data_IF_776960735040
#
_entry.id   IF_776960735040
#
_cell.length_a   1.000
_cell.length_b   1.000
_cell.length_c   1.000
_cell.angle_alpha   90.00
_cell.angle_beta   90.00
_cell.angle_gamma   90.00
#
_symmetry.space_group_name_H-M   'P 1'
#
loop_
_entity.id
_entity.type
_entity.pdbx_description
1 polymer ?
#
# COMPACT_ATOMS: atom_id res chain seq x y z
N UNK A 1 16.35 12.45 -28.02
CA UNK A 1 17.48 11.24 -27.17
C UNK A 1 16.40 10.01 -26.35
N UNK A 2 16.60 8.95 -26.57
CA UNK A 2 15.50 7.79 -26.30
C UNK A 2 15.95 7.76 -24.95
N UNK A 3 14.73 7.91 -24.39
CA UNK A 3 14.92 7.70 -22.60
C UNK A 3 15.26 6.18 -22.53
N UNK A 4 15.90 5.98 -21.14
CA UNK A 4 16.07 4.33 -20.69
C UNK A 4 15.01 4.04 -19.94
N UNK A 5 14.77 3.08 -20.55
CA UNK A 5 13.11 2.88 -19.68
C UNK A 5 13.11 1.46 -18.66
N UNK A 6 13.14 1.19 -17.66
CA UNK A 6 13.26 0.44 -16.56
C UNK A 6 13.28 -0.88 -16.97
N UNK A 7 12.66 -0.91 -17.76
CA UNK A 7 12.84 -2.83 -18.04
C UNK A 7 14.47 -3.15 -19.41
N UNK A 8 14.10 -1.87 -19.71
CA UNK A 8 15.90 -1.90 -20.56
C UNK A 8 16.92 -1.75 -19.71
N UNK A 9 16.73 -1.19 -18.40
CA UNK A 9 17.87 -0.97 -17.18
C UNK A 9 17.94 -2.37 -16.52
N UNK A 10 17.33 -2.81 -16.29
CA UNK A 10 16.52 -4.32 -15.58
C UNK A 10 17.68 -5.54 -16.13
N UNK A 11 17.05 -5.50 -17.95
CA UNK A 11 17.45 -6.38 -18.58
C UNK A 11 19.42 -6.32 -18.02
N UNK A 12 20.08 -5.59 -18.63
CA UNK A 12 21.42 -4.97 -18.59
C UNK A 12 21.52 -5.00 -17.43
N UNK A 13 21.02 -4.66 -16.32
CA UNK A 13 21.58 -4.85 -14.81
C UNK A 13 21.47 -6.19 -14.58
N UNK A 14 20.79 -6.99 -14.90
CA UNK A 14 20.67 -8.78 -14.68
C UNK A 14 21.72 -9.18 -15.54
N UNK A 15 22.10 -8.76 -16.75
CA UNK A 15 23.32 -9.55 -17.85
C UNK A 15 24.62 -9.07 -17.13
N UNK A 16 24.61 -7.62 -16.61
CA UNK A 16 25.97 -7.59 -15.98
C UNK A 16 26.42 -8.19 -15.05
N UNK A 17 25.23 -8.65 -14.17
CA UNK A 17 25.41 -9.35 -12.43
C UNK A 17 25.82 -10.74 -13.04
N UNK A 18 25.03 -11.21 -14.18
CA UNK A 18 25.70 -12.63 -14.41
C UNK A 18 26.96 -12.73 -14.85
N UNK A 19 27.40 -12.03 -16.24
CA UNK A 19 28.44 -12.15 -16.34
C UNK A 19 30.01 -11.67 -15.82
N UNK A 20 29.52 -11.01 -14.61
CA UNK A 20 30.47 -10.55 -13.11
C UNK A 20 30.47 -11.35 -12.39
N UNK A 21 29.40 -12.78 -12.52
CA UNK A 21 29.02 -13.70 -11.10
C UNK A 21 29.06 -12.89 -10.01
N UNK A 22 28.13 -11.78 -9.62
CA UNK A 22 27.47 -11.38 -8.35
C UNK A 22 26.13 -11.72 -7.68
N UNK A 23 25.09 -13.13 -8.88
CA UNK A 23 24.10 -13.10 -8.85
C UNK A 23 24.55 -14.96 -8.54
N UNK A 24 23.85 -15.20 -7.53
CA UNK A 24 23.72 -16.77 -7.59
C UNK A 24 22.66 -17.38 -8.27
N UNK A 25 22.08 -18.82 -9.03
CA UNK A 25 21.17 -19.04 -9.34
C UNK A 25 19.84 -19.13 -8.35
N UNK A 26 19.05 -19.04 -8.71
CA UNK A 26 17.31 -19.00 -7.83
C UNK A 26 17.76 -19.75 -6.71
N UNK A 27 18.08 -20.93 -7.76
CA UNK A 27 18.20 -22.00 -6.53
C UNK A 27 19.22 -22.08 -5.74
N UNK A 28 20.15 -21.68 -5.59
CA UNK A 28 21.42 -21.67 -5.16
C UNK A 28 21.32 -19.97 -3.80
N UNK A 29 20.28 -19.30 -4.41
CA UNK A 29 20.01 -18.33 -3.10
C UNK A 29 19.98 -18.29 -1.72
N UNK A 30 20.50 -17.65 -1.05
CA UNK A 30 19.93 -18.10 0.92
C UNK A 30 18.82 -18.28 0.64
N UNK A 31 18.17 -19.48 1.94
CA UNK A 31 17.03 -19.50 2.36
C UNK A 31 16.39 -17.94 3.35
N UNK A 32 17.66 -17.47 3.80
CA UNK A 32 16.39 -16.31 4.59
C UNK A 32 16.55 -15.00 3.54
N UNK A 33 17.08 -15.13 2.45
CA UNK A 33 17.02 -13.83 1.45
C UNK A 33 15.58 -13.94 0.58
N UNK A 34 15.51 -15.22 0.75
CA UNK A 34 14.25 -16.04 0.17
C UNK A 34 13.06 -15.66 0.84
N UNK A 35 13.34 -15.90 2.54
CA UNK A 35 12.56 -15.70 3.46
C UNK A 35 12.17 -14.36 3.54
N UNK A 36 12.55 -13.47 3.52
CA UNK A 36 13.20 -12.13 3.81
C UNK A 36 11.85 -12.04 2.89
N UNK A 37 11.52 -11.93 1.69
CA UNK A 37 10.70 -11.98 0.50
C UNK A 37 9.94 -12.24 0.64
N UNK A 38 9.43 -13.64 1.37
CA UNK A 38 8.15 -14.02 1.39
C UNK A 38 7.40 -13.09 1.88
N UNK A 39 7.97 -12.25 3.65
CA UNK A 39 7.44 -11.89 4.48
C UNK A 39 7.20 -10.63 4.12
N UNK A 40 7.91 -9.77 2.76
CA UNK A 40 7.77 -8.64 2.37
C UNK A 40 6.34 -9.27 1.77
N UNK A 41 6.35 -9.53 1.13
CA UNK A 41 4.95 -10.50 0.13
C UNK A 41 4.07 -10.23 0.90
N UNK A 42 4.06 -11.03 2.06
CA UNK A 42 2.72 -11.14 3.10
C UNK A 42 2.62 -9.93 4.25
N UNK A 43 3.75 -9.19 4.31
CA UNK A 43 3.28 -7.89 4.86
C UNK A 43 2.29 -7.01 3.98
N UNK A 44 2.71 -6.96 2.57
CA UNK A 44 1.76 -6.22 1.49
C UNK A 44 0.56 -7.41 1.26
N UNK A 45 0.25 -8.39 1.96
CA UNK A 45 -0.89 -9.32 1.67
C UNK A 45 -1.05 -10.05 -0.01
N UNK A 46 0.33 -10.30 -0.64
CA UNK A 46 0.16 -10.91 -2.21
C UNK A 46 0.34 -12.12 -2.16
N UNK A 47 0.79 -13.03 -0.03
CA UNK A 47 0.67 -14.35 -0.27
C UNK A 47 0.06 -14.27 1.24
N UNK A 48 -0.46 -15.13 1.38
CA UNK A 48 -1.82 -15.77 2.59
C UNK A 48 -0.63 -16.13 3.94
N UNK A 49 -1.10 -15.66 4.69
CA UNK A 49 -0.05 -15.41 6.20
C UNK A 49 -0.09 -16.81 7.01
N UNK A 50 -0.94 -17.82 6.92
CA UNK A 50 -1.71 -19.19 7.22
C UNK A 50 -1.77 -20.31 6.39
N UNK A 51 -0.84 -20.03 5.33
CA UNK A 51 -0.93 -21.52 4.49
C UNK A 51 0.69 -22.01 4.45
N UNK A 52 0.54 -23.52 4.52
CA UNK A 52 2.16 -24.06 4.17
C UNK A 52 1.95 -23.79 2.97
N UNK A 53 3.45 -22.97 2.22
CA UNK A 53 3.73 -22.27 0.63
C UNK A 53 4.72 -23.14 0.81
N UNK A 54 5.23 -23.20 -0.59
CA UNK A 54 7.28 -23.39 -0.73
C UNK A 54 7.20 -22.28 -1.56
N UNK A 55 8.29 -22.26 -0.67
CA UNK A 55 9.33 -20.67 -1.15
C UNK A 55 9.52 -20.56 -2.29
N UNK A 56 9.77 -21.37 -2.85
CA UNK A 56 10.70 -21.76 -4.41
C UNK A 56 9.40 -21.51 -5.10
N UNK A 57 8.58 -22.08 -4.95
CA UNK A 57 7.06 -21.71 -5.89
C UNK A 57 6.45 -20.28 -5.58
N UNK A 58 6.44 -19.41 -4.82
CA UNK A 58 6.49 -17.96 -4.59
C UNK A 58 7.21 -17.33 -5.28
N UNK A 59 8.32 -17.61 -4.97
CA UNK A 59 9.75 -16.79 -5.75
C UNK A 59 9.18 -17.02 -6.96
N UNK A 60 9.08 -18.38 -7.86
CA UNK A 60 8.99 -18.51 -9.43
C UNK A 60 8.00 -17.76 -9.95
N UNK A 61 6.38 -17.59 -8.80
CA UNK A 61 5.31 -17.07 -9.12
C UNK A 61 5.54 -15.34 -9.57
N UNK A 62 6.24 -14.87 -8.48
CA UNK A 62 6.98 -13.25 -8.63
C UNK A 62 8.15 -13.08 -8.92
N UNK A 63 8.72 -14.14 -9.82
CA UNK A 63 9.97 -14.13 -10.29
C UNK A 63 10.18 -12.50 -10.37
N UNK A 64 9.81 -11.62 -11.43
CA UNK A 64 10.50 -10.25 -11.97
C UNK A 64 10.63 -9.22 -10.62
N UNK A 65 9.66 -9.38 -10.06
CA UNK A 65 8.99 -8.60 -8.47
C UNK A 65 10.53 -9.29 -7.39
N UNK A 66 10.83 -10.49 -7.70
CA UNK A 66 11.90 -10.58 -6.64
C UNK A 66 13.20 -10.05 -7.22
N UNK A 67 13.19 -9.99 -8.48
CA UNK A 67 14.51 -9.88 -9.33
C UNK A 67 15.08 -8.20 -8.94
N UNK A 68 13.74 -7.47 -9.31
CA UNK A 68 13.95 -6.50 -8.91
C UNK A 68 14.04 -5.79 -7.65
N UNK A 69 13.50 -6.46 -6.54
CA UNK A 69 13.78 -6.10 -4.96
C UNK A 69 15.40 -6.80 -5.19
N UNK A 70 15.63 -7.68 -5.56
CA UNK A 70 16.84 -8.52 -5.28
C UNK A 70 18.48 -7.58 -6.04
N UNK A 71 18.08 -7.04 -7.36
CA UNK A 71 19.53 -6.37 -7.53
C UNK A 71 18.72 -4.93 -7.60
N UNK A 72 18.18 -4.07 -7.47
CA UNK A 72 17.98 -2.83 -7.16
C UNK A 72 17.84 -2.08 -5.16
N UNK A 73 17.46 -3.50 -4.66
CA UNK A 73 17.13 -2.77 -3.19
C UNK A 73 17.73 -3.58 -2.17
N UNK A 74 18.07 -5.22 -2.41
CA UNK A 74 18.95 -5.84 -1.22
C UNK A 74 19.92 -6.40 -1.42
N UNK A 75 20.43 -6.98 -2.49
CA UNK A 75 21.48 -7.13 -2.62
C UNK A 75 22.85 -5.91 -2.47
N UNK A 76 24.03 -6.14 -1.83
CA UNK A 76 24.89 -5.03 -1.71
C UNK A 76 26.35 -5.55 -1.76
N UNK A 77 27.37 -5.05 -2.61
CA UNK A 77 28.91 -5.01 -2.52
C UNK A 77 29.45 -3.51 -2.46
N UNK A 78 29.97 -3.58 -1.38
CA UNK A 78 30.53 -2.14 -1.31
C UNK A 78 29.51 -1.40 -0.81
N UNK A 79 28.56 -1.50 0.22
CA UNK A 79 27.77 -0.69 0.03
C UNK A 79 26.61 0.01 -1.18
N UNK A 80 26.49 -1.03 -2.14
CA UNK A 80 25.96 -0.40 -3.29
C UNK A 80 25.14 -1.36 -3.90
N UNK A 81 24.41 -0.83 -4.10
CA UNK A 81 23.48 -2.56 -4.58
C UNK A 81 24.21 -2.59 -6.10
N UNK A 82 23.63 -4.11 -6.94
CA UNK A 82 24.36 -4.18 -8.13
C UNK A 82 23.98 -3.38 -9.14
N UNK A 83 22.55 -3.12 -9.23
CA UNK A 83 22.41 -1.72 -9.88
C UNK A 83 22.94 -0.57 -9.85
N UNK A 84 23.36 -0.09 -8.62
CA UNK A 84 24.19 0.78 -8.70
C UNK A 84 26.00 0.52 -8.88
N UNK A 85 26.11 -0.30 -8.77
CA UNK A 85 27.66 -0.67 -9.40
C UNK A 85 27.51 -0.85 -10.71
N UNK A 86 26.53 -1.49 -12.13
CA UNK A 86 26.19 -1.55 -12.85
C UNK A 86 26.55 0.23 -13.42
N UNK A 87 26.16 0.99 -13.27
CA UNK A 87 25.32 2.22 -13.35
C UNK A 87 27.12 3.02 -13.25
N UNK A 88 27.82 2.40 -12.64
CA UNK A 88 29.34 3.06 -12.03
C UNK A 88 30.24 2.30 -12.80
N UNK A 89 29.91 1.25 -13.75
CA UNK A 89 30.76 0.16 -14.54
C UNK A 89 30.96 0.95 -16.14
N UNK A 90 31.87 0.43 -16.71
CA UNK A 90 32.38 0.93 -17.99
C UNK A 90 31.23 0.06 -18.90
N UNK A 91 30.58 -0.74 -18.50
CA UNK A 91 29.15 -1.49 -19.15
C UNK A 91 28.08 -0.38 -19.41
N UNK A 92 27.50 0.25 -18.49
CA UNK A 92 26.64 1.16 -18.62
C UNK A 92 27.12 2.06 -19.81
N UNK A 93 28.41 2.88 -19.39
CA UNK A 93 28.91 3.88 -20.70
C UNK A 93 28.84 3.14 -22.38
N UNK A 94 28.68 2.06 -22.10
CA UNK A 94 28.91 1.12 -23.78
C UNK A 94 27.60 1.58 -23.57
N UNK A 95 26.74 0.50 -23.28
CA UNK A 95 24.88 0.32 -22.95
C UNK A 95 24.05 1.57 -23.29
N UNK A 96 24.09 3.11 -22.35
CA UNK A 96 23.87 4.08 -22.53
C UNK A 96 25.00 5.16 -22.67
N UNK A 97 25.52 5.44 -23.83
CA UNK A 97 26.78 6.10 -24.37
C UNK A 97 25.96 7.75 -24.08
N UNK A 98 24.51 8.33 -24.32
CA UNK A 98 24.18 9.26 -24.44
C UNK A 98 23.60 9.92 -23.22
N UNK A 99 23.65 8.72 -21.96
CA UNK A 99 23.17 9.03 -20.69
C UNK A 99 24.05 9.62 -19.27
N UNK A 100 23.64 10.73 -19.35
CA UNK A 100 24.39 11.71 -17.98
C UNK A 100 24.32 10.05 -16.48
N UNK A 101 25.72 9.76 -16.59
CA UNK A 101 26.12 8.63 -15.06
C UNK A 101 25.48 9.18 -14.33
N UNK A 102 25.88 10.38 -13.83
CA UNK A 102 25.36 11.42 -12.56
C UNK A 102 23.81 11.22 -12.33
N UNK A 103 23.44 11.35 -13.62
CA UNK A 103 21.44 11.46 -13.05
C UNK A 103 20.89 10.08 -13.20
N UNK A 104 21.81 8.91 -14.41
CA UNK A 104 21.36 7.95 -14.01
C UNK A 104 21.83 7.40 -12.43
N UNK A 105 22.74 7.70 -12.05
CA UNK A 105 23.06 7.35 -10.61
C UNK A 105 22.45 7.60 -9.37
N UNK A 106 21.47 8.78 -9.55
CA UNK A 106 20.44 9.06 -8.75
C UNK A 106 19.38 8.78 -8.87
N UNK A 107 19.28 8.41 -10.56
CA UNK A 107 17.72 8.06 -10.03
C UNK A 107 17.95 6.09 -9.66
N UNK A 108 19.11 5.62 -10.34
CA UNK A 108 18.67 4.60 -9.64
C UNK A 108 18.58 4.19 -7.60
N UNK A 109 19.36 5.34 -7.14
CA UNK A 109 19.56 5.03 -5.82
C UNK A 109 17.70 5.72 -5.88
N UNK A 110 17.04 6.32 -5.96
CA UNK A 110 15.49 6.21 -5.80
C UNK A 110 14.92 4.99 -6.28
N UNK A 111 14.98 4.34 -7.23
CA UNK A 111 14.74 2.92 -7.47
C UNK A 111 14.86 2.09 -6.41
N UNK A 112 15.50 1.95 -4.87
CA UNK A 112 16.06 1.47 -3.98
C UNK A 112 14.56 1.88 -2.73
N UNK A 113 13.99 2.79 -2.89
CA UNK A 113 12.68 3.49 -2.06
C UNK A 113 11.23 3.61 -3.52
N UNK A 114 10.93 2.09 -3.67
CA UNK A 114 9.97 1.81 -4.53
C UNK A 114 9.12 2.69 -3.47
N UNK A 115 7.71 3.12 -4.30
CA UNK A 115 5.88 3.30 -3.09
C UNK A 115 5.58 2.64 -3.66
N UNK A 116 5.00 1.38 -2.84
CA UNK A 116 3.78 0.50 -2.24
C UNK A 116 2.52 1.30 -1.59
N UNK A 117 1.44 0.66 -3.04
CA UNK A 117 0.78 1.05 -2.04
C UNK A 117 -1.10 0.44 -3.28
N UNK A 118 -2.04 1.15 -2.92
CA UNK A 118 -3.29 1.07 -3.37
C UNK A 118 -3.42 2.72 -4.00
N UNK A 119 -3.76 2.12 -5.56
CA UNK A 119 -3.42 3.54 -5.95
C UNK A 119 -4.78 3.49 -6.58
N UNK A 120 -5.60 4.61 -6.79
CA UNK A 120 -6.72 4.75 -8.17
C UNK A 120 -6.22 5.20 -9.48
N UNK A 121 -6.44 5.06 -10.56
CA UNK A 121 -6.41 5.81 -11.62
C UNK A 121 -7.18 7.09 -11.73
N UNK A 122 -6.41 8.40 -11.97
CA UNK A 122 -7.15 9.23 -12.22
C UNK A 122 -7.22 9.86 -13.18
N UNK A 123 -6.25 9.15 -14.62
CA UNK A 123 -6.49 9.66 -15.48
C UNK A 123 -5.65 9.17 -16.38
N UNK A 124 -6.09 8.35 -18.00
CA UNK A 124 -5.72 7.66 -18.90
C UNK A 124 -4.40 8.32 -19.80
N UNK A 125 -3.48 8.25 -19.75
CA UNK A 125 -2.90 9.13 -21.06
C UNK A 125 -2.87 8.23 -22.18
N UNK A 126 -1.86 8.57 -23.20
CA UNK A 126 -1.58 8.09 -24.44
C UNK A 126 -0.43 7.17 -24.21
N UNK A 127 -0.30 5.84 -25.22
CA UNK A 127 1.18 4.81 -25.01
C UNK A 127 1.44 4.68 -24.00
N UNK A 128 0.70 3.65 -23.15
CA UNK A 128 0.99 2.81 -22.28
C UNK A 128 1.49 3.70 -20.71
N UNK A 129 1.25 5.31 -20.45
CA UNK A 129 0.96 6.02 -19.71
C UNK A 129 -0.53 6.37 -18.96
N UNK A 130 -0.44 6.00 -17.61
CA UNK A 130 -1.14 6.83 -17.15
C UNK A 130 -1.37 7.55 -15.53
N UNK A 131 -1.98 8.27 -15.03
CA UNK A 131 -1.71 8.81 -13.64
C UNK A 131 -2.23 8.15 -12.57
N UNK A 132 -1.99 7.87 -11.41
CA UNK A 132 -2.64 7.45 -10.38
C UNK A 132 -2.27 8.00 -9.20
N UNK A 133 -3.50 8.28 -8.40
CA UNK A 133 -2.75 8.79 -7.17
C UNK A 133 -2.85 7.93 -5.88
N UNK A 134 -2.37 8.04 -4.99
CA UNK A 134 -1.86 6.48 -3.64
C UNK A 134 -3.03 7.32 -2.51
N UNK A 135 -3.66 5.81 -2.59
CA UNK A 135 -4.99 5.90 -1.69
C UNK A 135 -4.77 6.81 -0.41
N UNK A 136 -5.40 7.84 0.15
CA UNK A 136 -5.20 8.74 1.32
C UNK A 136 -3.89 9.84 0.93
N UNK A 137 -3.68 10.00 0.07
CA UNK A 137 -2.15 11.28 -0.02
C UNK A 137 -2.71 11.65 -1.65
N UNK A 138 -2.28 13.05 -1.62
CA UNK A 138 -2.81 14.02 -2.71
C UNK A 138 -1.99 13.85 -3.98
N UNK A 139 -0.26 13.13 -3.76
CA UNK A 139 0.33 13.07 -4.67
C UNK A 139 -0.33 12.07 -5.78
N UNK A 140 0.40 12.44 -7.00
CA UNK A 140 -0.07 12.00 -8.43
C UNK A 140 1.41 11.69 -8.95
N UNK A 141 0.73 9.81 -9.35
CA UNK A 141 2.30 9.45 -9.90
C UNK A 141 1.93 9.44 -11.37
N UNK A 142 2.63 9.91 -12.05
CA UNK A 142 2.82 9.44 -13.64
C UNK A 142 3.48 7.74 -13.94
N UNK A 143 2.73 7.05 -14.19
CA UNK A 143 3.17 5.75 -14.68
C UNK A 143 2.85 5.34 -15.96
N UNK A 144 4.60 4.65 -16.78
CA UNK A 144 4.81 4.35 -17.53
C UNK A 144 4.25 2.62 -17.49
N UNK A 145 3.70 1.64 -18.24
CA UNK A 145 3.29 0.21 -17.87
C UNK A 145 2.88 -0.21 -18.72
N UNK A 146 3.14 -1.11 -19.80
CA UNK A 146 2.77 -1.46 -21.16
C UNK A 146 1.85 -2.69 -20.81
N UNK A 147 1.96 -3.33 -19.68
CA UNK A 147 1.18 -4.50 -18.81
C UNK A 147 -0.39 -4.70 -18.83
N UNK A 148 -0.35 -3.52 -18.08
CA UNK A 148 -1.52 -3.37 -17.20
C UNK A 148 -2.30 -2.25 -18.09
N UNK A 149 -1.83 -1.20 -18.96
CA UNK A 149 -2.36 0.00 -19.59
C UNK A 149 -3.66 -0.56 -20.07
N UNK A 150 -3.84 -1.55 -21.38
CA UNK A 150 -5.46 -2.02 -21.69
C UNK A 150 -6.25 -2.32 -20.97
N UNK A 151 -5.72 -2.82 -19.50
CA UNK A 151 -6.65 -3.02 -18.45
C UNK A 151 -7.19 -2.35 -17.20
N UNK A 152 -6.92 -0.98 -17.10
CA UNK A 152 -7.00 -0.36 -16.42
C UNK A 152 -7.79 0.99 -17.16
N UNK A 153 -8.78 1.45 -16.29
CA UNK A 153 -9.84 2.75 -16.94
C UNK A 153 -9.43 3.72 -15.51
N UNK A 154 -10.06 5.05 -15.52
CA UNK A 154 -10.13 5.98 -14.55
C UNK A 154 -11.18 5.45 -13.47
N UNK A 155 -10.45 5.90 -12.46
CA UNK A 155 -11.57 5.02 -11.40
C UNK A 155 -11.03 4.05 -10.82
N UNK A 156 -10.21 2.99 -11.69
CA UNK A 156 -9.62 1.57 -11.33
C UNK A 156 -8.83 1.58 -10.23
N UNK A 157 -9.01 0.54 -8.84
CA UNK A 157 -8.18 0.55 -8.46
C UNK A 157 -7.16 -0.21 -8.08
N UNK A 158 -6.00 -0.15 -8.07
CA UNK A 158 -5.03 -1.15 -8.52
C UNK A 158 -4.18 -1.42 -7.10
N UNK A 159 -3.44 -2.91 -6.51
CA UNK A 159 -1.93 -2.68 -6.02
C UNK A 159 -0.87 -2.88 -6.57
N UNK A 160 0.25 -2.09 -5.93
CA UNK A 160 1.16 -1.93 -7.30
C UNK A 160 2.39 -1.76 -6.43
N UNK A 161 3.16 -1.68 -7.23
CA UNK A 161 4.59 -1.50 -6.56
C UNK A 161 5.39 -0.17 -7.87
N UNK A 162 5.82 0.60 -7.37
CA UNK A 162 6.13 1.83 -8.49
C UNK A 162 7.89 2.08 -8.11
N UNK A 163 8.16 2.05 -9.34
CA UNK A 163 9.64 2.53 -9.30
C UNK A 163 10.18 3.66 -10.15
N UNK A 164 10.41 4.84 -9.30
CA UNK A 164 10.88 5.88 -9.95
C UNK A 164 12.01 5.42 -10.72
N UNK A 165 12.12 5.95 -11.95
CA UNK A 165 12.95 6.10 -12.81
C UNK A 165 12.90 7.40 -13.70
N UNK A 166 13.73 8.21 -14.00
CA UNK A 166 13.94 9.27 -15.17
C UNK A 166 12.70 10.27 -14.87
N UNK A 167 11.93 10.43 -13.51
CA UNK A 167 11.00 11.33 -13.89
C UNK A 167 9.52 10.59 -13.78
N UNK A 168 9.22 9.29 -14.08
CA UNK A 168 8.28 8.76 -14.02
C UNK A 168 8.10 7.37 -13.34
N UNK A 169 7.17 6.79 -12.84
CA UNK A 169 7.46 5.57 -12.04
C UNK A 169 6.77 4.51 -13.07
N UNK A 170 7.77 2.82 -12.67
CA UNK A 170 7.31 1.95 -13.74
C UNK A 170 6.95 1.31 -12.67
N UNK A 171 5.80 0.33 -12.89
CA UNK A 171 5.34 -0.81 -12.28
C UNK A 171 6.13 -1.89 -12.64
N UNK A 172 6.65 -2.54 -11.00
CA UNK A 172 6.81 -4.21 -11.44
C UNK A 172 6.43 -5.23 -11.11
N UNK A 173 6.37 -6.81 -11.73
CA UNK A 173 5.38 -7.47 -10.89
C UNK A 173 4.32 -7.21 -11.42
N UNK A 174 2.87 -8.60 -11.00
CA UNK A 174 1.65 -8.03 -11.57
C UNK A 174 0.62 -6.88 -10.60
N UNK A 175 0.70 -6.49 -11.22
CA UNK A 175 -0.92 -5.48 -10.94
C UNK A 175 -2.06 -6.25 -10.77
N UNK A 176 -2.78 -6.23 -9.35
CA UNK A 176 -3.60 -6.36 -8.60
C UNK A 176 -4.81 -5.26 -9.11
N UNK A 177 -5.73 -5.37 -9.45
CA UNK A 177 -7.02 -5.05 -10.15
C UNK A 177 -8.11 -4.93 -9.67
N UNK A 178 -8.79 -4.49 -8.83
CA UNK A 178 -9.83 -4.23 -8.01
C UNK A 178 -11.29 -4.41 -8.97
N UNK A 179 -11.91 -5.12 -8.39
CA UNK A 179 -13.33 -5.24 -9.32
C UNK A 179 -14.42 -3.99 -8.82
N UNK A 180 -15.28 -3.61 -9.76
CA UNK A 180 -15.79 -2.52 -9.81
C UNK A 180 -16.30 -2.38 -8.50
N UNK A 181 -17.54 -3.64 -8.02
CA UNK A 181 -18.20 -3.85 -7.18
C UNK A 181 -17.46 -3.90 -5.46
N UNK A 182 -16.17 -4.43 -5.39
CA UNK A 182 -15.23 -4.08 -4.42
C UNK A 182 -15.10 -2.56 -4.28
N UNK A 183 -15.07 -1.74 -5.40
CA UNK A 183 -14.30 -0.01 -5.13
C UNK A 183 -15.77 0.28 -4.79
N UNK A 184 -17.02 0.02 -5.85
CA UNK A 184 -18.23 0.75 -5.09
C UNK A 184 -18.14 0.47 -3.51
N UNK A 185 -18.18 -1.00 -2.86
CA UNK A 185 -18.29 -1.10 -2.07
C UNK A 185 -17.25 -0.29 -0.56
N UNK A 186 -16.15 0.00 -1.44
CA UNK A 186 -15.33 0.43 -0.45
C UNK A 186 -15.42 1.83 -0.15
N UNK A 187 -16.29 2.73 -1.76
CA UNK A 187 -16.11 4.35 -1.13
C UNK A 187 -17.62 4.68 -0.41
N UNK A 188 -18.50 3.76 -1.14
CA UNK A 188 -19.79 3.80 0.14
C UNK A 188 -19.30 3.58 1.60
N UNK A 189 -18.04 2.35 1.75
CA UNK A 189 -17.67 2.27 3.07
C UNK A 189 -17.05 3.88 3.68
N UNK A 190 -16.55 4.27 3.23
CA UNK A 190 -15.51 5.58 2.90
C UNK A 190 -16.53 6.80 3.49
N UNK A 191 -17.54 7.41 2.19
CA UNK A 191 -18.35 7.96 2.81
C UNK A 191 -19.50 7.92 3.86
N UNK A 192 -19.53 6.63 4.18
CA UNK A 192 -20.47 6.34 5.45
C UNK A 192 -19.17 6.82 6.82
N UNK A 193 -18.44 6.81 6.54
CA UNK A 193 -17.32 7.19 7.32
C UNK A 193 -16.99 8.14 7.52
N UNK A 194 -17.28 9.26 6.71
CA UNK A 194 -17.27 10.51 6.69
C UNK A 194 -18.25 11.12 7.35
N UNK A 195 -19.33 10.66 7.20
CA UNK A 195 -20.84 11.07 7.32
C UNK A 195 -20.48 10.74 9.12
N UNK A 196 -20.25 9.81 9.63
CA UNK A 196 -19.79 9.45 10.91
C UNK A 196 -19.11 10.29 11.42
N UNK A 197 -18.30 10.31 11.20
CA UNK A 197 -17.18 11.56 11.74
C UNK A 197 -17.69 12.72 11.97
N UNK A 198 -18.25 13.21 10.64
CA UNK A 198 -18.97 14.62 10.81
C UNK A 198 -20.43 14.46 11.81
N UNK A 199 -21.14 13.65 12.10
CA UNK A 199 -22.20 13.66 13.21
C UNK A 199 -21.55 13.86 14.56
N UNK A 200 -19.96 12.99 14.73
CA UNK A 200 -19.39 13.07 15.42
C UNK A 200 -19.13 14.40 15.95
N UNK A 201 -18.29 15.31 15.35
CA UNK A 201 -18.33 16.36 15.38
C UNK A 201 -19.16 17.10 15.67
N UNK A 202 -20.03 17.45 14.95
CA UNK A 202 -21.28 17.92 15.72
C UNK A 202 -22.08 17.45 16.91
N UNK A 203 -22.00 16.22 17.76
CA UNK A 203 -22.83 15.72 18.87
C UNK A 203 -21.42 16.62 19.68
N UNK A 204 -20.41 16.24 19.97
CA UNK A 204 -19.36 17.15 20.34
C UNK A 204 -19.15 18.31 21.14
N UNK A 205 -19.68 19.65 19.23
CA UNK A 205 -19.59 20.83 19.52
C UNK A 205 -20.81 21.05 20.32
N UNK A 206 -22.44 20.27 19.86
CA UNK A 206 -23.20 20.40 20.45
C UNK A 206 -23.75 20.16 21.98
N UNK A 207 -22.39 19.70 22.88
CA UNK A 207 -22.47 19.28 24.17
C UNK A 207 -21.60 19.91 25.07
N UNK A 208 -20.77 20.50 24.33
CA UNK A 208 -20.08 22.13 25.33
C UNK A 208 -19.44 21.26 26.81
N UNK A 209 -18.57 20.31 26.80
CA UNK A 209 -17.79 19.66 28.03
C UNK A 209 -16.61 19.83 27.97
N UNK A 210 -16.36 19.85 29.02
CA UNK A 210 -14.88 19.58 29.58
C UNK A 210 -13.80 18.90 29.02
N UNK A 211 -12.89 19.32 28.64
CA UNK A 211 -11.77 18.35 27.93
C UNK A 211 -12.01 16.98 28.52
N UNK A 212 -11.67 16.45 29.57
CA UNK A 212 -11.36 15.76 30.39
C UNK A 212 -12.97 14.48 29.84
N UNK A 213 -13.72 15.12 29.70
CA UNK A 213 -15.06 14.67 29.08
C UNK A 213 -14.64 14.41 27.21
N UNK A 214 -14.35 15.28 26.52
CA UNK A 214 -14.26 15.37 25.52
C UNK A 214 -13.75 13.87 24.58
N UNK A 215 -12.62 13.87 25.41
CA UNK A 215 -11.30 13.03 25.51
C UNK A 215 -12.51 11.44 25.56
N UNK A 216 -12.89 11.28 26.55
CA UNK A 216 -13.96 10.28 26.57
C UNK A 216 -14.42 9.92 25.61
N UNK A 217 -14.98 10.40 25.17
CA UNK A 217 -15.88 10.56 23.60
C UNK A 217 -15.00 9.88 22.75
N UNK A 218 -13.90 10.66 22.24
CA UNK A 218 -13.01 10.86 21.41
C UNK A 218 -12.43 9.36 21.15
N UNK A 219 -12.08 8.72 22.85
CA UNK A 219 -11.58 7.65 22.88
C UNK A 219 -12.64 6.45 22.30
N UNK A 220 -14.28 7.24 23.04
CA UNK A 220 -15.40 5.88 22.43
C UNK A 220 -15.43 6.00 20.63
N UNK A 221 -15.36 7.17 20.53
CA UNK A 221 -15.69 7.04 18.60
C UNK A 221 -14.52 6.46 17.98
N UNK A 222 -12.94 6.63 18.69
CA UNK A 222 -11.84 6.02 17.92
C UNK A 222 -12.15 4.11 17.88
N UNK A 223 -13.22 3.45 18.79
CA UNK A 223 -13.28 2.55 19.22
C UNK A 223 -15.03 1.98 17.81
N UNK A 224 -15.82 3.07 18.35
CA UNK A 224 -16.85 2.78 17.71
C UNK A 224 -16.72 2.89 15.84
N UNK A 225 -15.31 3.59 15.70
CA UNK A 225 -14.81 3.58 13.75
C UNK A 225 -14.57 2.62 13.76
N UNK A 226 -13.45 2.12 14.53
CA UNK A 226 -12.82 0.78 14.43
C UNK A 226 -13.82 -0.69 14.34
N UNK A 227 -14.49 -0.06 15.28
CA UNK A 227 -15.70 -1.70 14.75
C UNK A 227 -16.20 -1.27 13.74
N UNK A 228 -17.02 -0.18 13.44
CA UNK A 228 -17.73 -0.65 12.22
C UNK A 228 -16.88 -0.59 10.69
N UNK A 229 -15.68 0.09 10.94
CA UNK A 229 -14.88 -0.77 9.71
C UNK A 229 -14.45 -2.11 9.80
N UNK A 230 -14.37 -2.71 10.80
CA UNK A 230 -14.03 -4.60 11.34
C UNK A 230 -15.53 -4.92 10.70
N UNK A 231 -16.54 -4.59 10.50
CA UNK A 231 -17.72 -5.24 10.79
C UNK A 231 -18.84 -4.92 9.28
N UNK A 232 -17.47 -4.19 8.87
CA UNK A 232 -18.34 -3.47 6.88
C UNK A 232 -19.27 -2.62 7.04
N UNK A 233 -19.81 -2.09 7.99
CA UNK A 233 -20.90 -0.88 7.75
C UNK A 233 -20.87 0.23 6.97
N UNK A 234 -22.12 -0.57 5.92
CA UNK A 234 -21.78 1.23 4.91
C UNK A 234 -23.23 1.86 5.15
N UNK A 235 -24.04 2.06 6.10
CA UNK A 235 -25.01 2.64 6.60
C UNK A 235 -25.29 2.74 7.85
N UNK A 236 -26.13 4.39 8.21
CA UNK A 236 -26.36 4.30 9.71
C UNK A 236 -27.10 3.69 10.37
N UNK A 237 -28.14 3.16 9.89
CA UNK A 237 -29.33 2.13 9.93
C UNK A 237 -28.18 1.02 11.06
N UNK A 238 -27.55 0.68 11.20
CA UNK A 238 -26.67 -0.63 11.49
C UNK A 238 -25.88 -0.02 12.78
N UNK A 239 -25.40 1.34 12.52
CA UNK A 239 -24.71 1.68 13.73
C UNK A 239 -26.06 2.38 15.04
N UNK A 240 -27.21 2.87 14.54
CA UNK A 240 -27.91 3.22 15.65
C UNK A 240 -28.73 2.02 16.08
N UNK A 241 -28.56 0.47 15.49
CA UNK A 241 -28.62 -0.62 16.35
C UNK A 241 -28.16 -1.37 16.62
N UNK A 242 -26.79 -0.76 16.80
CA UNK A 242 -25.76 -1.19 17.61
C UNK A 242 -26.30 -1.61 19.06
N UNK A 243 -26.16 -3.36 19.25
CA UNK A 243 -25.92 -3.43 20.37
C UNK A 243 -24.56 -3.44 21.10
N UNK A 244 -24.83 -2.15 21.95
CA UNK A 244 -23.80 -1.55 23.09
C UNK A 244 -23.07 -2.51 23.59
N UNK A 245 -23.92 -3.50 24.49
CA UNK A 245 -22.79 -4.53 25.17
C UNK A 245 -22.15 -5.49 24.47
N UNK A 246 -22.70 -5.93 23.20
CA UNK A 246 -21.72 -6.43 21.96
C UNK A 246 -20.33 -5.59 21.87
N UNK A 247 -20.93 -4.59 21.58
CA UNK A 247 -19.93 -4.00 20.85
C UNK A 247 -18.55 -3.28 22.02
N UNK A 248 -19.30 -3.44 23.49
CA UNK A 248 -17.88 -2.84 24.72
C UNK A 248 -17.89 -4.14 24.76
N UNK A 249 -18.02 -5.50 24.64
CA UNK A 249 -17.24 -6.89 24.63
C UNK A 249 -16.44 -6.89 23.67
N UNK A 250 -16.67 -6.78 22.35
CA UNK A 250 -15.81 -6.29 21.49
C UNK A 250 -14.30 -5.25 21.87
N UNK A 251 -14.90 -4.34 22.07
CA UNK A 251 -13.41 -3.51 22.90
C UNK A 251 -13.03 -3.70 23.52
N UNK A 252 -13.36 -4.30 24.64
CA UNK A 252 -12.05 -5.00 25.21
C UNK A 252 -11.89 -6.40 25.10
N UNK A 253 -11.58 -6.86 24.33
CA UNK A 253 -11.63 -8.34 23.59
C UNK A 253 -10.10 -7.67 22.70
N UNK A 254 -10.30 -7.26 22.08
CA UNK A 254 -9.27 -6.31 21.07
C UNK A 254 -8.36 -5.47 21.79
N UNK A 255 -8.99 -4.55 22.57
CA UNK A 255 -8.14 -3.41 23.36
C UNK A 255 -7.55 -3.75 24.36
N UNK A 256 -8.17 -4.50 25.60
CA UNK A 256 -7.87 -5.10 26.86
C UNK A 256 -8.21 -3.77 28.11
N UNK A 257 -9.25 -3.19 27.61
CA UNK A 257 -10.04 -1.65 28.33
C UNK A 257 -9.78 -2.47 29.66
N UNK A 258 -9.94 -1.31 30.64
CA UNK A 258 -10.31 -1.71 32.06
C UNK A 258 -11.81 -1.60 32.35
N UNK A 259 -12.40 -2.32 33.48
CA UNK A 259 -13.52 -2.16 33.58
C UNK A 259 -14.19 -0.64 34.04
N UNK A 260 -13.46 0.00 34.49
CA UNK A 260 -13.63 1.32 34.60
C UNK A 260 -14.19 1.87 33.26
N UNK A 261 -13.22 1.95 32.30
CA UNK A 261 -13.14 1.99 31.22
C UNK A 261 -14.51 1.94 29.82
N UNK A 262 -14.85 0.21 30.72
CA UNK A 262 -16.11 -0.23 29.85
C UNK A 262 -17.02 0.32 29.87
N UNK A 263 -17.18 1.01 31.20
CA UNK A 263 -18.48 1.67 31.65
C UNK A 263 -18.96 3.35 31.08
N UNK A 264 -17.46 3.99 30.74
CA UNK A 264 -17.22 4.80 30.24
C UNK A 264 -17.97 4.93 29.21
N UNK A 265 -17.06 3.93 27.90
CA UNK A 265 -17.43 3.60 26.52
C UNK A 265 -19.03 3.23 26.66
N UNK A 266 -19.39 2.29 27.53
CA UNK A 266 -20.97 2.29 27.38
C UNK A 266 -22.25 3.11 27.73
N UNK A 267 -21.72 4.41 28.58
CA UNK A 267 -22.21 5.32 28.69
C UNK A 267 -22.12 6.47 27.47
N UNK A 268 -21.04 6.76 27.12
CA UNK A 268 -20.24 7.53 25.97
C UNK A 268 -21.10 7.34 24.83
N UNK A 269 -21.20 5.60 24.43
CA UNK A 269 -22.03 5.16 22.92
C UNK A 269 -22.94 5.18 23.11
N UNK A 270 -23.81 5.36 24.48
CA UNK A 270 -25.66 5.42 24.75
C UNK A 270 -26.35 6.49 24.38
N UNK A 271 -24.91 8.06 24.50
CA UNK A 271 -25.43 9.06 24.70
C UNK A 271 -25.39 9.32 23.47
N UNK A 272 -24.60 9.27 22.27
CA UNK A 272 -24.01 9.43 20.99
C UNK A 272 -25.04 8.57 20.03
N UNK A 273 -25.03 7.37 20.50
CA UNK A 273 -26.59 6.44 19.36
C UNK A 273 -27.50 7.51 19.55
N UNK A 274 -28.00 8.24 21.02
CA UNK A 274 -28.98 8.64 21.24
C UNK A 274 -29.54 9.56 20.17
N UNK A 275 -28.18 10.57 20.29
CA UNK A 275 -27.94 11.66 18.96
C UNK A 275 -28.18 11.12 17.90
N UNK A 276 -27.82 10.25 17.60
CA UNK A 276 -28.02 9.60 15.99
C UNK A 276 -29.57 9.67 15.98
N UNK A 277 -30.24 9.03 16.91
CA UNK A 277 -31.27 8.44 17.18
C UNK A 277 -32.51 10.02 17.10
N UNK A 278 -32.19 10.98 17.27
CA UNK A 278 -32.85 12.21 17.66
C UNK A 278 -32.71 13.00 16.48
N UNK A 279 -31.69 12.86 15.52
CA UNK A 279 -31.53 13.51 14.29
C UNK A 279 -32.56 13.26 13.18
N UNK A 280 -33.36 12.44 13.11
CA UNK A 280 -34.16 12.12 12.17
C UNK A 280 -35.57 13.21 12.44
#
# INVERSE_FOLDING_TARGET
MSEVTFEQLKEKVLDFALRKKLVKSLEEVDSLVKSEFLLLLGMHGLVPKRKSISVNNVIFEHADLFLDWYFFEREERGKKTIAELYVESKDFERDFPHVEKKKAYTDIKKIKNPVWGYFVVCEKGEKDEYDVKLLEEESVYRVHDESSFSHVAEGTFIFSKLYPLGGKYYVSGSTLVFPEKLVEKYEQAKAFKNQLDELFEEFIKGKNVKEKTKRKYEDMYFLLSRYVSEKGYTSMKWVKKLNVDTWVKWARRKWGISRYKEDECRSAVKQFLKFLKDKE
#
